data_IF_754536660993
#
_entry.id   IF_754536660993
#
_cell.length_a   1.000
_cell.length_b   1.000
_cell.length_c   1.000
_cell.angle_alpha   90.00
_cell.angle_beta   90.00
_cell.angle_gamma   90.00
#
_symmetry.space_group_name_H-M   'P 1'
#
loop_
_entity.id
_entity.type
_entity.pdbx_description
1 polymer ?
#
# COMPACT_ATOMS: atom_id res chain seq x y z
N UNK A 1 -30.57 17.12 -25.73
CA UNK A 1 -28.95 16.76 -25.43
C UNK A 1 -28.83 16.86 -23.74
N UNK A 2 -29.54 16.33 -22.81
CA UNK A 2 -29.49 16.22 -21.24
C UNK A 2 -29.90 15.27 -20.56
N UNK A 3 -29.63 14.26 -21.03
CA UNK A 3 -30.15 12.88 -20.72
C UNK A 3 -28.68 11.83 -20.50
N UNK A 4 -27.71 12.24 -20.92
CA UNK A 4 -26.45 11.59 -20.91
C UNK A 4 -25.24 12.12 -19.90
N UNK A 5 -25.51 13.36 -19.77
CA UNK A 5 -24.65 13.33 -18.67
C UNK A 5 -25.30 13.58 -16.86
N UNK A 6 -26.68 13.10 -16.60
CA UNK A 6 -26.64 12.45 -15.71
C UNK A 6 -26.55 11.49 -14.70
N UNK A 7 -25.96 10.26 -15.79
CA UNK A 7 -26.06 8.59 -15.42
C UNK A 7 -24.70 8.41 -15.30
N UNK A 8 -23.68 9.53 -15.18
CA UNK A 8 -22.72 9.33 -14.99
C UNK A 8 -21.87 9.86 -13.71
N UNK A 9 -22.26 9.91 -12.36
CA UNK A 9 -21.97 9.81 -11.49
C UNK A 9 -22.36 8.93 -10.64
N UNK A 10 -22.53 7.47 -11.17
CA UNK A 10 -22.38 6.78 -10.53
C UNK A 10 -21.02 6.31 -9.69
N UNK A 11 -21.51 6.34 -8.36
CA UNK A 11 -20.33 6.88 -7.26
C UNK A 11 -19.67 5.55 -7.97
N UNK A 12 -18.36 5.51 -8.20
CA UNK A 12 -17.15 4.64 -8.19
C UNK A 12 -16.85 4.04 -7.75
N UNK A 13 -17.80 2.80 -6.42
CA UNK A 13 -17.46 2.40 -5.53
C UNK A 13 -15.98 0.97 -5.80
N UNK A 14 -14.69 1.92 -5.14
CA UNK A 14 -13.77 1.25 -4.93
C UNK A 14 -13.50 0.31 -3.77
N UNK A 15 -13.97 -0.83 -3.54
CA UNK A 15 -13.76 -1.76 -2.29
C UNK A 15 -11.99 -2.22 -2.16
N UNK A 16 -11.79 -1.81 -0.94
CA UNK A 16 -10.28 -2.62 -1.18
C UNK A 16 -10.28 -3.22 0.32
N UNK A 17 -9.98 -4.98 0.48
CA UNK A 17 -10.15 -5.50 1.31
C UNK A 17 -8.40 -5.71 1.79
N UNK A 18 -8.28 -5.51 2.84
CA UNK A 18 -6.86 -5.99 3.50
C UNK A 18 -7.05 -6.97 4.65
N UNK A 19 -6.81 -8.53 4.39
CA UNK A 19 -6.47 -9.56 5.29
C UNK A 19 -4.94 -10.47 5.59
N UNK A 20 -5.17 -11.15 6.71
CA UNK A 20 -3.97 -11.89 7.28
C UNK A 20 -4.08 -13.01 6.14
N UNK A 21 -2.94 -13.55 5.72
CA UNK A 21 -2.71 -14.55 4.35
C UNK A 21 -2.03 -15.32 4.69
N UNK A 22 -1.46 -16.46 5.73
CA UNK A 22 -0.57 -17.45 6.63
C UNK A 22 -0.63 -18.46 5.61
N UNK A 23 -1.50 -18.50 4.81
CA UNK A 23 -1.48 -20.31 3.75
C UNK A 23 -0.77 -19.74 2.77
N UNK A 24 -0.60 -18.59 2.41
CA UNK A 24 0.36 -18.03 0.88
C UNK A 24 1.73 -18.87 0.61
N UNK A 25 1.67 -19.40 -0.09
CA UNK A 25 3.01 -20.27 -0.61
C UNK A 25 4.43 -20.15 -1.54
N UNK A 26 3.64 -18.68 -2.07
CA UNK A 26 4.80 -18.29 -3.35
C UNK A 26 4.60 -16.41 -3.59
N UNK A 27 5.54 -16.53 -4.43
CA UNK A 27 5.03 -14.71 -4.90
C UNK A 27 6.06 -14.27 -5.63
N UNK A 28 5.62 -14.99 -6.77
CA UNK A 28 6.79 -15.35 -7.86
C UNK A 28 6.62 -13.80 -8.53
N UNK A 29 6.02 -12.68 -8.50
CA UNK A 29 5.69 -11.51 -8.82
C UNK A 29 6.57 -10.71 -7.81
N UNK A 30 7.74 -9.28 -8.33
CA UNK A 30 8.15 -8.60 -7.30
C UNK A 30 8.33 -6.95 -7.74
N UNK A 31 7.82 -5.85 -7.48
CA UNK A 31 8.15 -4.86 -8.17
C UNK A 31 8.32 -3.90 -6.82
N UNK A 32 9.11 -3.38 -7.05
CA UNK A 32 10.29 -2.45 -6.69
C UNK A 32 9.98 -0.99 -6.50
N UNK A 33 9.47 -0.17 -5.49
CA UNK A 33 9.56 1.27 -5.25
C UNK A 33 10.29 1.91 -4.52
N UNK A 34 10.57 3.36 -4.67
CA UNK A 34 10.45 4.23 -3.78
C UNK A 34 9.61 4.82 -3.21
N UNK A 35 9.15 4.99 -1.87
CA UNK A 35 7.94 5.37 -1.08
C UNK A 35 8.35 6.38 -0.33
N UNK A 36 7.71 7.42 -0.58
CA UNK A 36 7.46 8.86 0.03
C UNK A 36 6.00 8.25 1.33
N UNK A 37 6.17 8.26 2.72
CA UNK A 37 4.92 8.06 3.30
C UNK A 37 4.93 9.33 4.39
N UNK A 38 3.51 10.05 4.71
CA UNK A 38 3.73 11.12 5.62
C UNK A 38 4.08 10.53 7.07
N UNK A 39 4.63 11.68 7.25
CA UNK A 39 5.17 11.49 9.07
C UNK A 39 4.13 12.32 9.58
N UNK A 40 3.81 11.71 10.89
CA UNK A 40 2.89 11.93 11.84
C UNK A 40 1.43 12.06 11.68
N UNK A 41 1.10 11.87 10.88
CA UNK A 41 -0.12 11.56 9.37
C UNK A 41 -0.68 10.08 9.37
N UNK A 42 -2.15 9.91 9.83
CA UNK A 42 -2.53 8.58 9.53
C UNK A 42 -3.30 8.60 7.79
N UNK A 43 -2.24 7.58 6.98
CA UNK A 43 -3.34 7.19 5.56
C UNK A 43 -3.71 5.78 6.00
N UNK A 44 -4.82 5.75 4.94
CA UNK A 44 -5.82 4.71 5.32
C UNK A 44 -5.88 4.36 3.93
N UNK A 45 -5.18 2.76 3.30
CA UNK A 45 -5.53 2.15 2.38
C UNK A 45 -6.17 0.92 2.03
N UNK A 46 -7.97 0.86 1.53
CA UNK A 46 -8.59 -0.02 1.71
C UNK A 46 -9.37 0.36 3.27
N UNK A 47 -9.22 -0.89 3.88
CA UNK A 47 -9.37 -1.31 5.35
C UNK A 47 -8.40 -0.75 6.33
N UNK A 48 -6.94 -0.54 5.66
CA UNK A 48 -6.03 -0.53 6.57
C UNK A 48 -5.57 0.67 6.81
N UNK A 49 -5.61 1.27 7.99
CA UNK A 49 -4.77 2.48 8.89
C UNK A 49 -3.67 2.54 9.04
N UNK A 50 -2.74 2.93 8.09
CA UNK A 50 -1.53 3.16 8.69
C UNK A 50 -0.89 4.54 9.24
N UNK A 51 0.62 4.53 9.78
CA UNK A 51 1.17 6.14 10.45
C UNK A 51 2.64 5.24 10.58
N UNK A 52 3.42 6.38 9.61
CA UNK A 52 4.44 6.70 9.80
C UNK A 52 5.00 7.77 10.92
N UNK A 53 5.49 7.44 12.28
CA UNK A 53 6.41 8.19 13.50
C UNK A 53 7.31 8.33 13.66
N UNK A 54 8.21 9.11 12.51
CA UNK A 54 9.43 9.28 12.75
C UNK A 54 10.26 9.66 14.32
N UNK A 55 11.93 9.76 14.39
CA UNK A 55 12.34 10.46 15.22
C UNK A 55 14.47 9.88 15.54
N UNK A 56 14.90 10.79 14.90
CA UNK A 56 15.82 10.56 14.75
C UNK A 56 16.33 9.26 13.30
N UNK A 57 17.14 8.31 13.89
CA UNK A 57 17.62 7.15 13.04
C UNK A 57 15.98 6.36 12.84
N UNK A 58 14.98 6.50 13.53
CA UNK A 58 13.91 5.46 14.06
C UNK A 58 12.99 5.95 13.46
N UNK A 59 12.46 4.83 13.29
CA UNK A 59 10.64 4.92 12.80
C UNK A 59 10.29 3.66 13.35
N UNK A 60 8.60 4.30 14.02
CA UNK A 60 7.73 3.56 14.30
C UNK A 60 6.43 3.61 13.09
N UNK A 61 6.37 2.40 12.57
CA UNK A 61 4.91 2.04 11.34
C UNK A 61 4.56 1.20 12.36
N UNK A 62 3.11 1.83 12.55
CA UNK A 62 1.90 1.48 12.63
C UNK A 62 1.09 0.94 11.55
N UNK A 63 0.67 -0.53 11.29
CA UNK A 63 -0.35 -0.63 11.01
C UNK A 63 -1.64 -1.31 11.46
N UNK A 64 -2.49 -0.92 11.61
CA UNK A 64 -4.12 -1.05 12.51
C UNK A 64 -3.72 -1.03 13.78
N UNK A 65 -2.56 -0.69 14.28
CA UNK A 65 -2.31 -0.81 15.33
C UNK A 65 -1.32 -1.75 16.48
N UNK A 66 -0.46 -2.54 15.18
CA UNK A 66 0.47 -3.40 14.87
C UNK A 66 1.89 -2.37 14.48
N UNK A 67 2.71 -2.09 15.80
CA UNK A 67 3.79 -1.49 15.57
C UNK A 67 4.95 -1.78 15.70
N UNK A 68 5.39 -1.90 14.72
CA UNK A 68 6.81 -1.86 14.24
C UNK A 68 8.25 -1.26 14.24
N UNK A 69 9.24 -1.32 14.80
CA UNK A 69 9.96 0.05 15.02
C UNK A 69 11.19 -0.22 13.50
N UNK A 70 11.63 0.64 12.96
CA UNK A 70 12.34 0.35 12.02
C UNK A 70 13.77 1.29 12.47
N UNK A 71 14.94 0.84 12.05
CA UNK A 71 16.27 1.81 12.18
C UNK A 71 16.45 2.29 10.41
N UNK A 72 17.16 3.20 10.51
CA UNK A 72 17.68 3.69 8.95
C UNK A 72 18.72 2.20 8.58
N UNK A 73 18.21 2.07 7.44
CA UNK A 73 19.16 1.05 7.07
C UNK A 73 18.75 -0.56 6.74
N UNK A 74 17.91 -0.50 8.06
CA UNK A 74 17.20 -1.81 8.57
C UNK A 74 15.79 -2.30 7.41
N UNK A 75 15.85 -3.72 7.29
CA UNK A 75 14.38 -4.23 6.07
C UNK A 75 13.51 -4.52 7.24
N UNK A 76 12.71 -4.96 7.05
CA UNK A 76 11.48 -5.82 7.86
C UNK A 76 10.70 -5.70 6.48
N UNK A 77 10.22 -7.29 6.92
CA UNK A 77 9.18 -7.99 6.00
C UNK A 77 7.72 -7.69 6.77
N UNK A 78 6.73 -7.43 6.15
CA UNK A 78 5.22 -7.48 6.32
C UNK A 78 4.55 -8.47 5.74
N UNK A 79 3.53 -9.10 6.29
CA UNK A 79 2.65 -9.67 6.12
C UNK A 79 3.13 -10.93 6.08
N UNK A 80 2.83 -12.76 5.44
CA UNK A 80 1.69 -12.19 4.25
C UNK A 80 0.35 -11.66 4.94
N UNK A 81 -0.08 -10.88 3.32
CA UNK A 81 -1.61 -10.39 3.84
C UNK A 81 -2.42 -10.91 2.43
N UNK A 82 -3.68 -11.03 2.37
CA UNK A 82 -4.50 -11.16 0.92
C UNK A 82 -4.97 -9.74 0.58
N UNK A 83 -4.93 -9.49 -0.76
CA UNK A 83 -5.84 -8.13 -0.88
C UNK A 83 -6.44 -8.37 -2.12
N UNK A 84 -7.84 -7.42 -1.99
CA UNK A 84 -9.08 -7.82 -2.99
C UNK A 84 -9.62 -6.21 -3.23
N UNK A 85 -9.84 -6.59 -4.32
CA UNK A 85 -10.31 -5.16 -4.49
C UNK A 85 -11.21 -5.23 -5.91
N UNK A 86 -12.46 -4.47 -5.56
CA UNK A 86 -13.41 -4.49 -6.42
C UNK A 86 -14.12 -3.20 -6.86
N UNK A 87 -13.95 -3.08 -8.06
CA UNK A 87 -15.44 -2.10 -8.47
C UNK A 87 -16.69 -2.51 -9.35
N UNK A 88 -17.29 -1.69 -8.75
CA UNK A 88 -18.63 -1.69 -8.80
C UNK A 88 -19.25 -3.45 -8.62
N UNK A 89 -18.43 -4.11 -7.61
CA UNK A 89 -18.81 -5.22 -7.81
C UNK A 89 -18.21 -6.34 -8.34
N UNK A 90 -17.16 -5.96 -9.32
CA UNK A 90 -16.73 -6.73 -10.10
C UNK A 90 -14.70 -6.78 -9.64
N UNK A 91 -14.53 -7.97 -9.57
CA UNK A 91 -13.43 -8.50 -8.87
C UNK A 91 -12.11 -7.94 -9.66
N UNK A 92 -11.18 -7.46 -9.68
CA UNK A 92 -10.20 -6.66 -10.19
C UNK A 92 -8.64 -7.12 -9.76
N UNK A 93 -8.70 -7.21 -8.76
CA UNK A 93 -7.75 -7.73 -7.82
C UNK A 93 -7.55 -9.25 -6.62
N UNK A 94 -7.52 -9.82 -7.25
CA UNK A 94 -7.14 -10.93 -5.93
C UNK A 94 -5.62 -11.72 -5.61
N UNK A 95 -5.19 -11.29 -4.53
CA UNK A 95 -3.80 -11.46 -4.36
C UNK A 95 -3.37 -11.50 -2.89
N UNK A 96 -2.26 -12.82 -3.37
CA UNK A 96 -1.40 -12.42 -1.56
C UNK A 96 -0.52 -11.63 -2.14
N UNK A 97 0.27 -11.04 -0.95
CA UNK A 97 1.31 -10.22 -1.02
C UNK A 97 1.75 -10.10 -0.05
N UNK A 98 3.39 -9.60 0.20
CA UNK A 98 4.23 -9.18 0.68
C UNK A 98 4.77 -8.17 0.94
N UNK A 99 5.74 -7.58 1.99
CA UNK A 99 6.23 -6.15 1.41
C UNK A 99 7.44 -6.26 2.61
N UNK A 100 8.56 -6.24 1.66
CA UNK A 100 9.99 -6.11 2.07
C UNK A 100 10.49 -4.77 2.26
N UNK A 101 10.34 -3.79 2.79
CA UNK A 101 10.71 -2.71 3.49
C UNK A 101 12.04 -2.10 4.55
N UNK A 102 12.48 -1.31 3.31
CA UNK A 102 14.12 -1.07 4.03
C UNK A 102 13.52 0.85 4.02
N UNK A 103 13.69 1.28 5.38
CA UNK A 103 13.87 2.65 6.36
C UNK A 103 15.32 3.41 5.62
N UNK A 104 15.19 4.42 4.39
CA UNK A 104 16.04 5.16 4.43
C UNK A 104 16.32 6.35 5.14
N UNK A 105 15.01 6.69 5.72
CA UNK A 105 15.03 7.68 6.36
C UNK A 105 14.52 9.19 5.87
N UNK A 106 14.10 10.34 6.28
CA UNK A 106 13.33 11.29 6.37
C UNK A 106 13.96 11.91 4.34
N UNK A 107 12.64 12.68 3.77
CA UNK A 107 13.26 12.85 2.41
C UNK A 107 11.80 14.40 2.89
N UNK A 108 12.18 15.39 2.76
CA UNK A 108 11.34 16.26 2.03
C UNK A 108 10.08 16.47 3.23
N UNK A 109 10.46 15.64 4.78
CA UNK A 109 9.30 15.99 5.45
C UNK A 109 8.93 14.66 5.60
N UNK A 110 8.88 13.41 4.52
CA UNK A 110 8.79 12.48 4.55
C UNK A 110 9.39 11.06 4.63
N UNK A 111 8.68 9.98 5.38
CA UNK A 111 9.48 9.09 5.86
C UNK A 111 9.48 8.02 4.33
N UNK A 112 10.95 8.19 3.99
CA UNK A 112 11.47 7.52 2.74
C UNK A 112 12.03 5.85 2.82
N UNK A 113 11.23 4.67 1.88
CA UNK A 113 11.48 3.90 2.03
C UNK A 113 12.04 3.20 0.63
N UNK A 114 12.61 2.26 0.61
CA UNK A 114 12.98 1.49 -0.57
C UNK A 114 12.14 0.11 -0.19
N UNK A 115 10.94 -0.24 -1.10
CA UNK A 115 10.08 -1.21 -0.60
C UNK A 115 9.93 -2.36 -1.74
N UNK A 116 10.03 -3.54 -1.18
CA UNK A 116 9.86 -4.47 -2.56
C UNK A 116 8.53 -5.29 -2.40
N UNK A 117 7.19 -4.81 -3.21
CA UNK A 117 6.18 -5.56 -3.13
C UNK A 117 6.05 -6.45 -3.64
N UNK A 118 5.90 -8.06 -2.70
CA UNK A 118 5.73 -9.44 -3.96
C UNK A 118 4.70 -9.63 -4.31
N UNK A 119 3.96 -10.33 -4.42
CA UNK A 119 2.56 -10.61 -4.74
C UNK A 119 2.73 -12.31 -5.88
N UNK A 120 1.65 -12.97 -5.45
CA UNK A 120 0.58 -14.24 -5.43
C UNK A 120 0.71 -14.20 -7.02
N UNK A 121 -0.29 -13.64 -7.40
CA UNK A 121 -0.71 -12.86 -8.38
C UNK A 121 0.03 -11.69 -9.03
N UNK A 122 -0.04 -11.56 -10.48
CA UNK A 122 0.57 -10.42 -11.32
C UNK A 122 -0.79 -9.38 -11.11
N UNK A 123 -0.33 -8.26 -10.58
CA UNK A 123 -0.79 -6.92 -10.54
C UNK A 123 -1.13 -6.11 -11.66
N UNK A 124 -2.29 -5.14 -12.00
CA UNK A 124 -2.36 -4.62 -13.28
C UNK A 124 -1.92 -3.08 -13.02
N UNK A 125 -1.08 -2.78 -13.67
CA UNK A 125 -0.15 -1.35 -12.95
C UNK A 125 -1.55 0.14 -12.56
N UNK A 126 -2.73 -0.27 -13.36
CA UNK A 126 -3.85 0.71 -13.72
C UNK A 126 -4.70 0.86 -11.94
N UNK A 127 -3.81 -0.36 -11.46
CA UNK A 127 -4.98 -0.53 -10.00
C UNK A 127 -3.64 -0.18 -9.14
N UNK A 128 -2.15 -0.24 -9.09
CA UNK A 128 -1.37 0.01 -8.21
C UNK A 128 -1.87 1.64 -8.31
N UNK A 129 -1.87 2.01 -9.56
CA UNK A 129 -2.52 3.91 -9.15
C UNK A 129 -3.29 4.43 -8.80
N UNK A 130 -4.29 3.49 -9.09
CA UNK A 130 -5.73 3.82 -8.06
C UNK A 130 -6.10 3.89 -6.66
N UNK A 131 -4.85 2.59 -6.12
CA UNK A 131 -4.91 2.02 -4.74
C UNK A 131 -4.26 3.42 -3.38
N UNK A 132 -3.19 4.08 -4.19
CA UNK A 132 -2.38 4.35 -3.47
C UNK A 132 -3.08 6.06 -3.56
N UNK A 133 -3.40 6.39 -1.98
CA UNK A 133 -3.71 7.75 -1.61
C UNK A 133 -2.79 9.11 -2.21
N UNK A 134 -3.43 10.00 -2.47
CA UNK A 134 -2.79 11.11 -3.16
C UNK A 134 -1.35 11.54 -2.38
N UNK A 135 -1.56 11.46 -0.65
CA UNK A 135 -0.27 11.59 0.12
C UNK A 135 1.13 10.86 0.48
N UNK A 136 0.45 9.31 -0.45
CA UNK A 136 1.46 8.41 -0.38
C UNK A 136 2.38 8.55 -1.52
N UNK A 137 3.69 9.04 -2.28
CA UNK A 137 4.15 8.76 -3.48
C UNK A 137 4.89 7.55 -3.66
N UNK A 138 4.61 6.67 -4.74
CA UNK A 138 5.45 5.64 -4.95
C UNK A 138 6.17 5.39 -6.13
N UNK A 139 7.33 5.60 -6.59
CA UNK A 139 8.03 5.39 -7.78
C UNK A 139 8.26 4.38 -8.14
N UNK A 140 8.41 3.30 -9.13
CA UNK A 140 8.96 2.47 -9.48
C UNK A 140 10.62 2.83 -9.79
N UNK A 141 11.58 1.78 -9.64
CA UNK A 141 12.75 1.77 -9.53
C UNK A 141 13.39 0.43 -10.60
#
# INVERSE_FOLDING_TARGET
MLIVLLAAAAFLTLDIEITDAPGASSFPYTTTYNVWFPDGEAVTIGNARMMALSYDDELIFDVNGNRQKLVVGEEKQLGPYHASVRVFGIELLDTDFRMLMKYIGMAEGKANFHMAVQTSGQVPQFVIDRLLPRDIQAEPV
#
